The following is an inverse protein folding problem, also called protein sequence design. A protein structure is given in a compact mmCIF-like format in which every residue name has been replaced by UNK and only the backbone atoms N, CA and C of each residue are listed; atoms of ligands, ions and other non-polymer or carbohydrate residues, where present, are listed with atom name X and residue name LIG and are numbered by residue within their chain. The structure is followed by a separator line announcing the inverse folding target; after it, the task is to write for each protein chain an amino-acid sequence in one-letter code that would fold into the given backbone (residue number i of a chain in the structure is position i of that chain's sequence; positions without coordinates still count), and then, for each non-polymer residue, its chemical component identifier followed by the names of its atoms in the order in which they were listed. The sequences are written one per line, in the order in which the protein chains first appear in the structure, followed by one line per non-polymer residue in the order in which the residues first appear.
data_IF_394622769883
#
_entry.id   IF_394622769883
#
_cell.length_a   1.000
_cell.length_b   1.000
_cell.length_c   1.000
_cell.angle_alpha   90.00
_cell.angle_beta   90.00
_cell.angle_gamma   90.00
#
_symmetry.space_group_name_H-M   'P 1'
#
loop_
_entity.id
_entity.type
_entity.pdbx_description
1 polymer ?
#
# COMPACT_ATOMS: atom_id res chain seq x y z
N UNK A 1 -7.83 -16.64 2.12
CA UNK A 1 -7.28 -16.37 0.54
C UNK A 1 -6.05 -16.34 0.49
N UNK A 2 -5.13 -16.39 -0.78
CA UNK A 2 -3.68 -16.66 -1.29
C UNK A 2 -3.05 -15.37 -1.77
N UNK A 3 -4.09 -14.75 -2.15
CA UNK A 3 -3.52 -13.48 -3.48
C UNK A 3 -5.00 -12.01 -2.64
N UNK A 4 -4.69 -10.99 -2.81
CA UNK A 4 -5.19 -9.72 -2.36
C UNK A 4 -5.37 -8.54 -3.40
N UNK A 5 -6.22 -8.73 -4.34
CA UNK A 5 -6.57 -7.48 -5.44
C UNK A 5 -6.29 -5.95 -5.09
N UNK A 6 -5.54 -5.50 -5.14
CA UNK A 6 -5.43 -4.16 -4.97
C UNK A 6 -6.06 -3.17 -5.76
N UNK A 7 -5.82 -1.87 -5.63
CA UNK A 7 -7.02 -0.89 -6.77
C UNK A 7 -6.01 -0.63 -8.34
N UNK A 8 -4.99 -1.20 -8.60
CA UNK A 8 -4.30 -1.28 -9.75
C UNK A 8 -5.05 -2.54 -10.79
N UNK A 9 -5.73 -3.50 -9.91
CA UNK A 9 -5.79 -4.24 -10.30
C UNK A 9 -4.85 -6.10 -10.07
N UNK A 10 -3.24 -5.53 -9.86
CA UNK A 10 -3.03 -6.03 -9.54
C UNK A 10 -3.15 -7.24 -7.74
N UNK A 11 -2.81 -8.46 -8.15
CA UNK A 11 -3.06 -9.94 -7.37
C UNK A 11 -1.50 -9.99 -6.36
N UNK A 12 -1.97 -9.38 -5.20
CA UNK A 12 -0.20 -10.04 -4.55
C UNK A 12 -0.44 -10.68 -3.16
N UNK A 13 0.51 -11.68 -3.59
CA UNK A 13 0.59 -12.86 -2.85
C UNK A 13 0.47 -12.50 -0.85
N UNK A 14 -0.34 -13.02 -0.21
CA UNK A 14 0.00 -12.80 1.02
C UNK A 14 1.05 -13.60 1.41
N UNK A 15 1.64 -13.07 2.61
CA UNK A 15 2.69 -14.00 2.82
C UNK A 15 2.15 -14.18 4.70
N UNK A 16 2.33 -15.54 4.49
CA UNK A 16 1.92 -16.20 5.98
C UNK A 16 3.06 -16.38 6.92
N UNK A 17 4.01 -15.78 7.27
CA UNK A 17 4.97 -15.38 8.04
C UNK A 17 4.80 -15.99 9.31
N UNK A 18 5.77 -17.70 9.45
CA UNK A 18 5.89 -18.11 10.46
C UNK A 18 6.35 -17.37 11.73
N UNK A 19 5.46 -17.00 13.13
CA UNK A 19 5.66 -16.13 14.09
C UNK A 19 4.99 -15.23 14.35
N UNK A 20 4.52 -14.68 12.85
CA UNK A 20 3.80 -13.47 12.72
C UNK A 20 2.66 -13.12 13.69
N UNK A 21 2.15 -12.73 13.83
CA UNK A 21 0.76 -12.27 14.35
C UNK A 21 -0.30 -11.78 13.22
N UNK A 22 0.18 -11.75 12.23
CA UNK A 22 -1.01 -11.11 11.26
C UNK A 22 -0.34 -11.40 9.73
N UNK A 23 -1.35 -12.02 8.91
CA UNK A 23 -0.67 -12.08 7.48
C UNK A 23 0.05 -10.89 6.69
N UNK A 24 0.95 -10.67 5.81
CA UNK A 24 1.95 -9.78 5.57
C UNK A 24 1.49 -9.89 3.93
N UNK A 25 1.30 -8.24 3.57
CA UNK A 25 0.85 -8.21 2.50
C UNK A 25 1.88 -6.90 1.96
N UNK A 26 3.01 -7.46 0.84
CA UNK A 26 4.26 -6.68 0.63
C UNK A 26 3.30 -5.67 -0.76
N UNK A 27 2.83 -4.45 -1.25
CA UNK A 27 2.80 -3.84 -1.92
C UNK A 27 3.19 -2.49 -2.60
N UNK A 28 3.47 -2.16 -3.34
CA UNK A 28 4.01 -0.73 -3.60
C UNK A 28 2.98 0.30 -3.39
N UNK A 29 3.26 1.48 -2.36
CA UNK A 29 2.32 2.16 -2.07
C UNK A 29 1.32 2.66 -3.43
N UNK A 30 2.25 3.08 -4.23
CA UNK A 30 0.91 3.91 -5.15
C UNK A 30 0.28 2.90 -6.00
N UNK A 31 -0.07 1.64 -5.76
CA UNK A 31 -0.86 0.42 -6.15
C UNK A 31 -1.75 0.35 -5.13
N UNK A 32 -1.85 1.13 -3.75
CA UNK A 32 -2.64 1.47 -3.26
C UNK A 32 -3.34 2.74 -3.27
N UNK A 33 -3.27 3.71 -4.33
CA UNK A 33 -4.18 4.77 -3.78
C UNK A 33 -5.70 4.73 -4.30
N UNK A 34 -6.90 4.96 -3.44
CA UNK A 34 -8.14 5.13 -3.57
C UNK A 34 -8.42 3.53 -2.55
N UNK A 35 -7.66 2.82 -2.19
CA UNK A 35 -8.06 2.06 -1.20
C UNK A 35 -8.01 2.31 0.01
N UNK A 36 -9.77 2.57 1.34
CA UNK A 36 -9.96 2.93 2.11
C UNK A 36 -9.53 2.48 3.09
N UNK A 37 -9.44 0.83 3.14
CA UNK A 37 -9.22 0.26 4.28
C UNK A 37 -8.48 -0.73 4.10
N UNK A 38 -8.41 -0.98 5.56
CA UNK A 38 -7.02 -2.27 5.68
C UNK A 38 -7.79 -3.47 4.79
N UNK A 39 -7.16 -4.54 4.28
CA UNK A 39 -7.87 -5.41 3.41
C UNK A 39 -7.52 -6.71 4.36
N UNK A 40 -8.19 -7.39 4.38
CA UNK A 40 -8.85 -8.12 6.16
C UNK A 40 -8.68 -10.20 5.29
N UNK A 41 -8.48 -10.83 5.85
CA UNK A 41 -8.11 -12.47 5.44
C UNK A 41 -9.69 -12.82 6.29
N UNK A 42 -9.46 -14.22 6.22
CA UNK A 42 -10.42 -15.24 7.36
C UNK A 42 -11.73 -14.20 6.92
N UNK A 43 -11.88 -14.13 6.10
CA UNK A 43 -13.71 -13.85 5.83
C UNK A 43 -13.61 -12.13 6.14
N UNK A 44 -13.17 -11.48 6.64
CA UNK A 44 -13.05 -9.68 7.05
C UNK A 44 -12.71 -9.85 8.44
N UNK A 45 -11.98 -10.77 9.34
CA UNK A 45 -11.73 -11.00 10.77
C UNK A 45 -10.47 -10.14 10.60
N UNK A 46 -9.54 -10.91 10.10
CA UNK A 46 -8.12 -10.52 10.24
C UNK A 46 -7.29 -9.15 9.52
N UNK A 47 -7.12 -8.10 9.73
CA UNK A 47 -6.46 -7.23 8.95
C UNK A 47 -5.16 -7.53 8.74
N UNK A 48 -4.73 -7.75 7.35
CA UNK A 48 -3.25 -7.81 6.96
C UNK A 48 -2.34 -6.73 7.49
N UNK A 49 -0.88 -7.16 7.57
CA UNK A 49 0.35 -6.00 7.75
C UNK A 49 0.49 -5.92 6.49
N UNK A 50 -0.19 -4.16 5.90
CA UNK A 50 0.49 -3.88 4.84
C UNK A 50 1.89 -3.39 5.03
N UNK A 51 2.92 -3.76 4.53
CA UNK A 51 4.19 -3.80 4.17
C UNK A 51 4.29 -2.50 2.60
N UNK A 52 4.33 -1.59 3.08
CA UNK A 52 4.27 -0.37 1.63
C UNK A 52 6.07 -0.20 1.39
N UNK A 53 5.48 -0.36 0.02
CA UNK A 53 6.94 -0.77 -0.70
C UNK A 53 7.00 1.12 -1.22
N UNK A 54 8.18 1.41 -1.58
CA UNK A 54 8.57 2.79 -2.63
C UNK A 54 8.47 1.80 -3.86
N UNK A 55 8.85 2.59 -4.84
CA UNK A 55 8.75 2.29 -6.26
C UNK A 55 9.68 1.04 -6.71
N UNK A 56 10.96 1.55 -6.04
CA UNK A 56 11.74 0.71 -6.08
C UNK A 56 11.92 -0.36 -5.13
N UNK A 57 10.47 -1.18 -4.66
CA UNK A 57 10.63 -2.45 -4.12
C UNK A 57 11.18 -2.27 -2.43
N UNK A 58 11.34 -1.46 -1.94
CA UNK A 58 11.78 -0.98 -0.44
C UNK A 58 10.82 -0.42 0.68
N UNK A 59 10.73 -1.14 1.39
CA UNK A 59 9.61 -1.05 2.74
C UNK A 59 10.05 0.36 3.37
N UNK A 60 8.89 1.04 3.01
CA UNK A 60 9.08 2.72 3.78
C UNK A 60 7.59 2.72 4.53
N UNK A 61 7.22 1.64 4.96
CA UNK A 61 5.76 1.78 5.87
C UNK A 61 5.16 0.20 6.21
N UNK A 62 4.82 0.10 7.59
CA UNK A 62 4.06 -1.16 8.21
C UNK A 62 3.19 -0.75 8.71
N UNK A 63 2.15 -0.92 8.16
CA UNK A 63 0.68 -0.59 9.15
C UNK A 63 -0.37 -1.45 9.20
N UNK A 64 -1.21 -1.77 10.11
CA UNK A 64 -2.59 -2.65 9.98
C UNK A 64 -3.71 -1.50 10.39
N UNK A 65 -3.45 -0.22 10.05
CA UNK A 65 -4.85 0.49 9.92
C UNK A 65 -4.17 1.84 8.89
N UNK A 66 -4.36 1.53 7.68
CA UNK A 66 -4.62 2.10 6.12
C UNK A 66 -5.16 2.96 6.14
N UNK A 67 -6.21 3.24 6.71
CA UNK A 67 -7.30 4.89 6.80
C UNK A 67 -6.12 6.00 7.28
N UNK A 68 -5.84 4.93 8.71
CA UNK A 68 -5.07 6.19 9.73
C UNK A 68 -3.72 6.90 8.94
N UNK A 69 -3.27 5.38 8.27
CA UNK A 69 -2.38 5.96 7.67
C UNK A 69 -2.24 7.12 6.24
N UNK A 70 -3.42 6.91 5.94
CA UNK A 70 -3.68 7.74 4.72
C UNK A 70 -3.77 9.13 5.06
N UNK A 71 -4.38 8.94 6.63
CA UNK A 71 -4.68 10.99 7.12
C UNK A 71 -3.50 11.42 7.50
N UNK A 72 -2.86 10.67 8.05
CA UNK A 72 -1.62 11.19 8.96
C UNK A 72 -0.37 10.70 8.10
N UNK A 73 0.44 9.65 8.62
CA UNK A 73 1.64 8.64 7.70
C UNK A 73 2.26 9.15 6.79
N UNK A 74 1.02 9.19 6.06
CA UNK A 74 1.33 9.50 4.23
C UNK A 74 2.30 10.65 3.66
N UNK A 75 1.59 11.56 4.52
CA UNK A 75 2.37 13.17 4.07
C UNK A 75 3.47 13.16 4.26
N UNK A 76 4.02 12.42 5.29
CA UNK A 76 5.50 11.91 5.59
C UNK A 76 6.37 11.52 4.75
N UNK A 77 5.45 10.24 4.63
CA UNK A 77 6.72 9.10 3.66
C UNK A 77 6.16 9.79 1.91
N UNK A 78 5.07 10.53 1.93
CA UNK A 78 5.13 11.55 0.29
C UNK A 78 5.96 12.54 0.42
N UNK A 79 6.84 13.23 1.73
CA UNK A 79 7.55 14.13 0.91
C UNK A 79 8.85 13.03 0.74
N UNK A 80 9.67 12.20 0.93
CA UNK A 80 10.79 11.30 1.05
C UNK A 80 10.89 10.42 -0.23
N UNK A 81 9.30 10.01 -0.72
CA UNK A 81 9.10 9.54 -1.96
C UNK A 81 9.26 10.48 -3.13
N UNK A 82 8.29 11.66 -2.94
CA UNK A 82 8.60 12.89 -3.67
C UNK A 82 10.03 12.94 -4.39
N UNK A 83 11.00 13.27 -3.38
CA UNK A 83 12.57 13.73 -3.39
C UNK A 83 13.07 12.45 -4.70
N UNK A 84 12.84 11.92 -3.89
CA UNK A 84 13.52 9.54 -4.60
C UNK A 84 12.95 9.57 -5.69
N UNK A 85 11.75 10.03 -5.79
CA UNK A 85 11.06 9.38 -6.96
C UNK A 85 10.09 10.58 -7.65
N UNK A 86 10.47 11.90 -8.27
CA UNK A 86 9.65 12.97 -8.84
C UNK A 86 9.21 12.53 -9.82
N UNK A 87 9.18 11.55 -10.45
CA UNK A 87 8.24 11.23 -11.67
C UNK A 87 7.85 10.63 -11.56
N UNK A 88 7.46 9.91 -10.45
CA UNK A 88 6.04 9.39 -9.48
C UNK A 88 5.04 10.60 -9.83
N UNK A 89 3.63 9.97 -9.55
CA UNK A 89 2.74 10.17 -9.02
C UNK A 89 2.13 10.39 -7.49
N UNK A 90 2.22 11.97 -6.45
CA UNK A 90 1.88 11.62 -5.01
C UNK A 90 0.95 12.81 -5.38
N UNK A 91 -0.45 12.33 -5.10
CA UNK A 91 -1.31 13.23 -4.56
C UNK A 91 -0.85 13.54 -3.64
N UNK A 92 -2.26 14.54 -3.75
CA UNK A 92 -2.70 15.24 -2.07
C UNK A 92 -3.82 14.76 -1.37
N UNK A 93 -4.60 13.86 -2.36
CA UNK A 93 -5.36 12.96 -2.24
C UNK A 93 -4.79 11.22 -2.04
N UNK A 94 -4.47 10.70 -1.29
CA UNK A 94 -4.12 9.42 -1.88
C UNK A 94 -5.54 8.88 -2.33
N UNK A 95 -6.79 9.00 -1.48
CA UNK A 95 -8.20 8.57 -1.58
C UNK A 95 -8.68 8.45 -2.78
N UNK A 96 -8.58 9.38 -3.46
CA UNK A 96 -9.56 10.09 -4.75
C UNK A 96 -8.18 9.98 -6.10
N UNK A 97 -6.90 9.59 -5.60
CA UNK A 97 -6.15 8.76 -7.09
C UNK A 97 -6.14 7.88 -7.30
N UNK A 98 -5.94 7.69 -8.45
CA UNK A 98 -5.67 6.51 -9.48
C UNK A 98 -4.65 5.79 -8.93
N UNK A 99 -4.64 4.39 -8.81
CA UNK A 99 -3.70 3.84 -8.39
C UNK A 99 -2.67 3.54 -9.70
N UNK A 100 -1.88 3.38 -9.80
CA UNK A 100 -1.07 3.08 -10.41
C UNK A 100 0.10 2.00 -10.33
N UNK A 101 0.96 1.31 -11.23
CA UNK A 101 2.03 0.49 -11.01
C UNK A 101 3.44 0.90 -11.24
N UNK A 102 3.61 1.97 -11.99
CA UNK A 102 4.64 3.02 -12.14
C UNK A 102 4.51 4.35 -12.53
N UNK A 103 5.95 4.93 -13.59
CA UNK A 103 5.53 6.13 -13.60
C UNK A 103 4.41 6.25 -14.49
N UNK A 104 3.43 7.56 -13.99
CA UNK A 104 2.31 8.17 -14.70
C UNK A 104 2.54 8.44 -16.03
N UNK A 105 1.95 8.16 -16.90
CA UNK A 105 1.55 8.36 -18.35
C UNK A 105 0.44 9.24 -18.64
N UNK A 106 0.66 9.94 -19.70
CA UNK A 106 -0.29 10.55 -20.37
C UNK A 106 -1.37 9.95 -20.83
#
# INVERSE_FOLDING_TARGET
PTHIQVPTGSRIRVDYRQGAEAPVLSVRLQECFGLTSTPCVDGGKRPVLMELLSPGFKPVQLTQDLANFWQSTYFEVRKELRRRYPKHHWPDNPLEAQAVRGVKRR
#
